data_IF_755936653580
#
_entry.id   IF_755936653580
#
_cell.length_a   1.000
_cell.length_b   1.000
_cell.length_c   1.000
_cell.angle_alpha   90.00
_cell.angle_beta   90.00
_cell.angle_gamma   90.00
#
_symmetry.space_group_name_H-M   'P 1'
#
loop_
_entity.id
_entity.type
_entity.pdbx_description
1 polymer ?
#
# COMPACT_ATOMS: atom_id res chain seq x y z
N UNK A 1 20.13 8.09 -12.44
CA UNK A 1 19.04 9.52 -12.16
C UNK A 1 19.73 10.22 -11.29
N UNK A 2 19.60 12.01 -11.50
CA UNK A 2 20.06 12.94 -10.51
C UNK A 2 19.26 12.96 -9.49
N UNK A 3 19.41 13.01 -8.12
CA UNK A 3 18.48 12.74 -7.18
C UNK A 3 18.46 14.04 -6.63
N UNK A 4 17.57 14.75 -6.59
CA UNK A 4 17.14 16.53 -5.59
C UNK A 4 16.60 16.60 -4.70
N UNK A 5 17.34 17.24 -3.31
CA UNK A 5 17.24 17.14 -2.37
C UNK A 5 16.05 18.03 -1.87
N UNK A 6 15.10 17.89 -1.42
CA UNK A 6 13.92 18.86 -0.60
C UNK A 6 13.77 18.69 0.66
N UNK A 7 13.21 20.00 1.39
CA UNK A 7 13.24 19.90 2.86
C UNK A 7 11.61 19.54 2.93
N UNK A 8 11.27 18.70 3.96
CA UNK A 8 10.16 18.34 4.41
C UNK A 8 9.58 18.49 5.50
N UNK A 9 8.31 19.34 5.84
CA UNK A 9 8.22 19.27 7.80
C UNK A 9 7.40 17.88 7.65
N UNK A 10 7.72 17.44 8.89
CA UNK A 10 6.30 15.99 9.21
C UNK A 10 5.86 16.39 10.62
N UNK A 11 4.90 15.90 10.41
CA UNK A 11 3.79 16.23 11.87
C UNK A 11 4.18 15.31 13.24
N UNK A 12 4.91 15.83 14.22
CA UNK A 12 5.39 15.25 15.78
C UNK A 12 4.65 14.01 15.94
N UNK A 13 3.36 13.69 15.70
CA UNK A 13 2.17 12.97 16.02
C UNK A 13 2.63 11.73 14.74
N UNK A 14 2.48 12.30 13.80
CA UNK A 14 3.03 10.95 12.45
C UNK A 14 4.52 10.61 12.66
N UNK A 15 5.12 11.25 13.21
CA UNK A 15 6.35 10.77 13.43
C UNK A 15 6.93 10.00 14.32
N UNK A 16 5.77 9.95 15.82
CA UNK A 16 6.29 8.96 17.02
C UNK A 16 5.05 8.03 16.37
N UNK A 17 4.47 7.77 15.75
CA UNK A 17 3.91 6.60 15.36
C UNK A 17 4.62 5.80 14.50
N UNK A 18 5.53 6.26 13.68
CA UNK A 18 6.62 5.21 12.77
C UNK A 18 7.29 4.15 13.51
N UNK A 19 7.12 3.37 12.79
CA UNK A 19 8.16 1.92 13.43
C UNK A 19 9.81 2.64 13.56
N UNK A 20 10.40 2.09 14.33
CA UNK A 20 11.97 2.26 14.79
C UNK A 20 12.64 2.37 13.58
N UNK A 21 11.88 1.30 12.82
CA UNK A 21 13.16 1.06 11.36
C UNK A 21 12.80 2.44 10.34
N UNK A 22 11.46 2.91 10.01
CA UNK A 22 11.13 3.76 9.30
C UNK A 22 11.80 5.12 9.86
N UNK A 23 11.92 5.41 11.46
CA UNK A 23 12.14 6.30 12.40
C UNK A 23 13.57 6.58 12.05
N UNK A 24 14.54 5.26 12.23
CA UNK A 24 16.37 5.44 11.75
C UNK A 24 16.72 6.19 10.13
N UNK A 25 15.41 5.81 9.30
CA UNK A 25 16.09 6.43 8.03
C UNK A 25 14.87 6.98 7.62
N UNK A 26 14.56 8.31 7.54
CA UNK A 26 13.32 8.90 7.14
C UNK A 26 13.31 9.49 5.64
N UNK A 27 14.13 9.79 5.05
CA UNK A 27 14.69 9.78 3.96
C UNK A 27 14.16 8.89 2.94
N UNK A 28 14.37 7.51 3.50
CA UNK A 28 13.76 6.20 3.05
C UNK A 28 12.45 6.23 2.72
N UNK A 29 11.59 6.28 4.08
CA UNK A 29 10.32 6.27 4.37
C UNK A 29 9.53 7.24 3.44
N UNK A 30 10.22 8.61 3.46
CA UNK A 30 9.17 9.50 2.62
C UNK A 30 9.29 9.13 1.08
N UNK A 31 10.31 8.63 0.43
CA UNK A 31 11.08 8.27 -0.59
C UNK A 31 9.79 7.61 -0.74
N UNK A 32 9.68 6.04 -0.41
CA UNK A 32 8.78 5.33 -0.34
C UNK A 32 7.17 5.54 -0.23
N UNK A 33 6.73 6.57 0.92
CA UNK A 33 5.69 6.88 0.47
C UNK A 33 5.54 7.94 -0.33
N UNK A 34 6.26 8.77 -0.88
CA UNK A 34 6.03 9.54 -2.30
C UNK A 34 5.46 8.45 -3.56
N UNK A 35 6.52 8.00 -3.57
CA UNK A 35 6.19 6.40 -4.79
C UNK A 35 4.97 6.10 -4.68
N UNK A 36 4.74 5.71 -3.68
CA UNK A 36 3.61 4.97 -3.41
C UNK A 36 2.23 6.17 -3.69
N UNK A 37 2.25 7.30 -3.20
CA UNK A 37 1.36 7.92 -3.71
C UNK A 37 1.34 8.59 -5.01
N UNK A 38 2.38 8.54 -5.48
CA UNK A 38 2.38 9.04 -7.40
C UNK A 38 1.38 7.89 -7.97
N UNK A 39 1.84 6.36 -7.49
CA UNK A 39 1.49 5.47 -7.94
C UNK A 39 0.23 5.35 -7.96
N UNK A 40 -0.44 5.94 -6.48
CA UNK A 40 -2.11 6.13 -6.60
C UNK A 40 -2.56 7.11 -7.26
N UNK A 41 -1.96 7.88 -7.15
CA UNK A 41 -2.61 9.45 -8.14
C UNK A 41 -2.36 8.82 -9.77
N UNK A 42 -1.28 8.42 -9.90
CA UNK A 42 -1.69 7.71 -11.86
C UNK A 42 -2.89 6.90 -11.62
N UNK A 43 -2.93 5.92 -10.89
CA UNK A 43 -4.32 5.12 -11.07
C UNK A 43 -5.47 5.63 -10.63
N UNK A 44 -5.75 6.46 -10.16
CA UNK A 44 -6.45 7.42 -9.48
C UNK A 44 -7.42 8.24 -11.23
N UNK A 45 -5.81 8.86 -12.06
CA UNK A 45 -6.04 9.21 -13.28
C UNK A 45 -6.67 8.44 -14.32
N UNK A 46 -6.31 7.29 -14.47
CA UNK A 46 -6.26 6.32 -15.27
C UNK A 46 -8.23 5.88 -14.59
N UNK A 47 -8.37 5.35 -13.80
CA UNK A 47 -9.55 5.67 -13.23
C UNK A 47 -10.68 6.93 -13.97
N UNK A 48 -10.61 7.67 -13.85
CA UNK A 48 -11.28 9.45 -13.95
C UNK A 48 -11.05 9.28 -15.47
N UNK A 49 -10.52 8.68 -16.35
CA UNK A 49 -10.10 8.87 -17.19
C UNK A 49 -11.24 8.25 -18.24
N UNK A 50 -11.71 6.58 -17.57
CA UNK A 50 -12.25 5.89 -18.34
C UNK A 50 -13.53 6.05 -17.48
N UNK A 51 -13.80 7.06 -16.39
CA UNK A 51 -14.98 7.33 -16.06
C UNK A 51 -15.63 8.05 -16.73
N UNK A 52 -15.14 8.77 -17.26
CA UNK A 52 -15.36 10.27 -18.29
C UNK A 52 -15.90 9.60 -19.59
N UNK A 53 -15.50 8.20 -20.18
CA UNK A 53 -15.85 7.96 -21.14
C UNK A 53 -17.39 6.78 -21.24
N UNK A 54 -16.81 6.31 -20.23
CA UNK A 54 -17.94 4.84 -19.61
C UNK A 54 -18.98 5.04 -18.75
N UNK A 55 -19.45 6.47 -17.85
CA UNK A 55 -19.39 6.44 -16.39
C UNK A 55 -18.88 5.70 -15.61
N UNK A 56 -19.09 5.97 -14.12
CA UNK A 56 -18.28 5.21 -13.26
C UNK A 56 -19.14 3.77 -12.84
N UNK A 57 -18.16 2.83 -12.27
CA UNK A 57 -18.43 1.75 -12.03
C UNK A 57 -19.69 1.35 -11.02
N UNK A 58 -20.46 0.24 -11.63
CA UNK A 58 -21.77 0.12 -10.70
C UNK A 58 -21.06 -1.00 -9.50
N UNK A 59 -22.15 -0.73 -8.61
CA UNK A 59 -21.68 -2.02 -7.87
C UNK A 59 -21.41 -3.65 -7.77
N UNK A 60 -22.52 -3.47 -8.97
CA UNK A 60 -22.56 -5.24 -9.57
C UNK A 60 -21.62 -5.29 -10.26
N UNK A 61 -20.73 -4.17 -11.11
CA UNK A 61 -19.65 -4.59 -12.27
C UNK A 61 -18.52 -4.84 -11.24
N UNK A 62 -18.32 -4.19 -9.79
CA UNK A 62 -17.55 -3.92 -9.07
C UNK A 62 -17.41 -5.06 -8.46
N UNK A 63 -18.12 -5.63 -7.91
CA UNK A 63 -18.86 -7.20 -6.96
C UNK A 63 -17.89 -8.13 -6.83
N UNK A 64 -17.41 -8.53 -8.31
CA UNK A 64 -16.60 -10.01 -8.69
C UNK A 64 -15.23 -9.20 -8.11
N UNK A 65 -15.07 -8.65 -8.38
CA UNK A 65 -13.52 -7.57 -8.13
C UNK A 65 -13.20 -7.75 -6.46
N UNK A 66 -14.25 -7.26 -6.07
CA UNK A 66 -14.05 -7.22 -4.61
C UNK A 66 -14.34 -8.45 -3.92
N UNK A 67 -14.83 -9.26 -4.23
CA UNK A 67 -14.70 -10.69 -3.62
C UNK A 67 -13.68 -11.52 -4.09
N UNK A 68 -12.72 -11.03 -5.18
CA UNK A 68 -11.96 -11.75 -5.51
C UNK A 68 -10.16 -11.21 -4.73
N UNK A 69 -10.36 -10.10 -4.58
CA UNK A 69 -9.35 -8.82 -3.76
C UNK A 69 -9.45 -9.45 -2.36
N UNK A 70 -10.74 -9.67 -1.62
CA UNK A 70 -11.00 -10.21 -0.40
C UNK A 70 -10.49 -11.53 -0.21
N UNK A 71 -10.60 -12.61 -0.79
CA UNK A 71 -10.46 -13.89 -1.35
C UNK A 71 -8.77 -14.00 -1.01
N UNK A 72 -8.30 -13.39 -2.08
CA UNK A 72 -7.14 -13.23 -2.55
C UNK A 72 -6.48 -12.97 -1.06
N UNK A 73 -6.66 -12.00 -0.41
CA UNK A 73 -5.87 -11.07 0.79
C UNK A 73 -6.61 -12.33 2.37
N UNK A 74 -7.54 -13.09 2.20
CA UNK A 74 -7.74 -14.15 3.00
C UNK A 74 -6.84 -15.25 3.10
N UNK A 75 -6.46 -15.89 1.50
CA UNK A 75 -5.53 -16.26 1.24
C UNK A 75 -4.09 -16.40 1.64
N UNK A 76 -3.80 -15.02 1.59
CA UNK A 76 -2.61 -14.92 2.11
C UNK A 76 -2.21 -14.73 3.66
N UNK A 77 -2.88 -14.17 4.19
CA UNK A 77 -3.43 -14.08 5.90
C UNK A 77 -3.20 -15.93 6.30
N UNK A 78 -3.71 -16.30 5.60
CA UNK A 78 -3.91 -17.39 6.06
C UNK A 78 -2.10 -18.19 5.97
N UNK A 79 -1.88 -18.29 4.77
CA UNK A 79 -0.13 -18.39 4.33
C UNK A 79 0.94 -17.98 5.33
N UNK A 80 0.34 -16.78 5.47
CA UNK A 80 1.49 -16.14 7.18
C UNK A 80 1.21 -16.15 7.98
N UNK A 81 -0.09 -16.74 8.77
CA UNK A 81 0.28 -17.48 9.41
C UNK A 81 0.51 -18.88 10.01
N UNK A 82 0.21 -19.76 8.68
CA UNK A 82 0.74 -20.97 8.84
C UNK A 82 2.19 -21.31 8.84
N UNK A 83 2.60 -20.22 7.89
CA UNK A 83 4.33 -20.07 8.10
C UNK A 83 4.99 -19.28 9.38
N UNK A 84 4.18 -18.38 10.29
CA UNK A 84 4.45 -18.08 12.10
C UNK A 84 4.21 -19.37 12.96
N UNK A 85 3.17 -20.26 12.26
CA UNK A 85 3.22 -21.46 13.57
C UNK A 85 4.15 -22.25 13.00
N UNK A 86 4.79 -22.77 11.88
CA UNK A 86 6.30 -23.55 11.26
C UNK A 86 7.48 -22.87 12.07
N UNK A 87 7.50 -21.80 12.19
CA UNK A 87 8.91 -20.90 12.81
C UNK A 87 8.57 -21.34 13.93
N UNK A 88 7.47 -20.93 15.12
CA UNK A 88 7.21 -21.45 16.12
C UNK A 88 7.47 -22.43 16.61
N UNK A 89 7.40 -23.40 16.03
CA UNK A 89 7.02 -25.03 16.09
C UNK A 89 8.73 -25.05 16.21
N UNK A 90 9.47 -24.82 15.03
CA UNK A 90 10.69 -24.74 15.04
C UNK A 90 10.93 -26.06 14.15
N UNK A 91 10.30 -26.32 13.24
CA UNK A 91 10.38 -26.56 11.97
C UNK A 91 10.60 -26.35 11.09
N UNK A 92 12.19 -25.44 10.84
CA UNK A 92 12.52 -24.65 9.94
C UNK A 92 13.66 -25.55 9.05
#
# INVERSE_FOLDING_TARGET
MATVKRSVTIDPQVLAELSPERRANLSAAVNDALRLLAALEAQQSLVAEWEAEHGPFTEEELAPYIEAAVRAQSERMMMVAEEAMHRYRGEA
#
